data_IF_828203706710
#
_entry.id   IF_828203706710
#
_cell.length_a   1.000
_cell.length_b   1.000
_cell.length_c   1.000
_cell.angle_alpha   90.00
_cell.angle_beta   90.00
_cell.angle_gamma   90.00
#
_symmetry.space_group_name_H-M   'P 1'
#
loop_
_entity.id
_entity.type
_entity.pdbx_description
1 polymer ?
#
# COMPACT_ATOMS: atom_id res chain seq x y z
N UNK A 1 -8.06 27.37 2.70
CA UNK A 1 -8.91 26.16 2.43
C UNK A 1 -9.22 25.90 4.10
N UNK A 2 -10.70 25.43 3.63
CA UNK A 2 -10.82 24.50 5.24
C UNK A 2 -10.23 22.99 4.85
N UNK A 3 -9.79 22.31 5.97
CA UNK A 3 -9.59 21.24 6.02
C UNK A 3 -9.88 20.34 5.34
N UNK A 4 -10.45 18.80 5.15
CA UNK A 4 -11.33 17.83 4.63
C UNK A 4 -11.47 17.20 5.79
N UNK A 5 -11.09 17.41 6.95
CA UNK A 5 -11.55 16.65 8.36
C UNK A 5 -12.29 17.86 9.33
N UNK A 6 -12.86 17.40 10.62
CA UNK A 6 -13.16 18.41 10.97
C UNK A 6 -12.77 18.57 12.57
N UNK A 7 -12.63 16.80 12.96
CA UNK A 7 -11.43 16.52 13.70
C UNK A 7 -10.40 15.64 13.68
N UNK A 8 -9.11 16.02 14.16
CA UNK A 8 -7.88 14.72 13.59
C UNK A 8 -7.68 13.95 14.98
N UNK A 9 -8.02 12.99 14.68
CA UNK A 9 -7.86 11.96 15.83
C UNK A 9 -6.81 11.75 16.41
N UNK A 10 -6.28 11.52 17.34
CA UNK A 10 -4.98 11.30 18.03
C UNK A 10 -4.31 9.91 17.50
N UNK A 11 -3.37 10.15 16.89
CA UNK A 11 -2.40 9.35 16.63
C UNK A 11 -2.74 9.51 15.38
N UNK A 12 -3.38 10.15 14.27
CA UNK A 12 -3.57 9.67 12.99
C UNK A 12 -2.27 11.19 12.44
N UNK A 13 -2.13 11.28 11.02
CA UNK A 13 -1.45 11.54 10.30
C UNK A 13 -1.51 12.58 9.37
N UNK A 14 -3.27 13.42 9.77
CA UNK A 14 -4.13 13.71 8.92
C UNK A 14 -3.20 15.21 8.83
N UNK A 15 -3.16 16.05 7.26
CA UNK A 15 -2.77 16.92 7.42
C UNK A 15 -0.74 17.23 7.22
N UNK A 16 -0.40 16.40 7.92
CA UNK A 16 1.21 16.50 8.47
C UNK A 16 2.07 16.67 7.34
N UNK A 17 1.58 16.31 5.79
CA UNK A 17 2.00 15.94 4.53
C UNK A 17 1.45 17.66 4.02
N UNK A 18 0.49 18.32 4.48
CA UNK A 18 -0.42 19.29 3.87
C UNK A 18 -1.77 18.99 3.59
N UNK A 19 -2.56 19.92 2.91
CA UNK A 19 -4.23 19.61 3.39
C UNK A 19 -4.69 19.12 2.33
N UNK A 20 -3.91 18.93 1.11
CA UNK A 20 -4.16 18.11 -0.31
C UNK A 20 -3.28 17.09 -0.43
N UNK A 21 -2.83 17.03 0.45
CA UNK A 21 -1.48 14.66 0.57
C UNK A 21 -2.76 14.31 0.70
N UNK A 22 -2.09 13.06 -0.94
CA UNK A 22 -2.78 11.92 -1.32
C UNK A 22 -2.39 10.74 -0.76
N UNK A 23 -0.88 10.61 -0.67
CA UNK A 23 0.36 9.91 -0.14
C UNK A 23 0.27 9.56 1.17
N UNK A 24 -0.35 10.13 2.01
CA UNK A 24 0.19 9.80 3.77
C UNK A 24 1.51 9.38 3.66
N UNK A 25 1.44 8.09 4.36
CA UNK A 25 3.07 7.47 4.79
C UNK A 25 4.27 7.11 3.88
N UNK A 26 3.30 7.07 2.64
CA UNK A 26 4.54 7.27 1.24
C UNK A 26 5.42 7.90 1.32
N UNK A 27 5.11 9.09 1.52
CA UNK A 27 5.97 10.52 1.81
C UNK A 27 7.06 10.41 2.93
N UNK A 28 7.30 9.44 3.08
CA UNK A 28 8.23 9.01 4.30
C UNK A 28 9.15 8.24 2.96
N UNK A 29 9.08 7.11 1.97
CA UNK A 29 9.71 6.80 1.12
C UNK A 29 10.23 8.04 0.00
N UNK A 30 11.56 8.34 0.80
CA UNK A 30 12.66 9.16 0.20
C UNK A 30 13.63 8.43 -0.67
N UNK A 31 14.80 9.34 -1.40
CA UNK A 31 15.89 9.06 -2.24
C UNK A 31 16.91 8.12 -0.98
N UNK A 32 16.94 9.28 0.10
CA UNK A 32 17.47 8.29 1.06
C UNK A 32 17.37 6.96 1.59
N UNK A 33 15.85 7.21 1.89
CA UNK A 33 15.45 5.61 2.36
C UNK A 33 15.35 4.95 1.30
N UNK A 34 15.65 4.73 0.03
CA UNK A 34 16.01 3.44 -0.70
C UNK A 34 17.41 3.58 -0.36
N UNK A 35 17.96 4.49 -0.60
CA UNK A 35 19.81 4.65 -0.51
C UNK A 35 19.94 3.55 0.73
N UNK A 36 19.15 3.99 1.64
CA UNK A 36 19.24 2.93 3.47
C UNK A 36 19.18 1.64 3.06
N UNK A 37 17.80 1.47 2.66
CA UNK A 37 17.48 0.10 1.63
C UNK A 37 18.45 -0.89 1.44
N UNK A 38 19.16 -0.10 0.23
CA UNK A 38 19.91 -1.01 -0.77
C UNK A 38 21.42 -1.15 0.14
N UNK A 39 21.81 -0.36 1.17
CA UNK A 39 23.13 -0.63 1.75
C UNK A 39 23.00 -2.10 2.29
N UNK A 40 21.68 -2.13 2.77
CA UNK A 40 21.55 -3.73 3.11
C UNK A 40 22.02 -4.89 2.72
N UNK A 41 21.74 -4.78 1.58
CA UNK A 41 22.07 -5.80 0.47
C UNK A 41 23.44 -6.26 0.45
N UNK A 42 23.33 -7.42 1.47
CA UNK A 42 24.76 -8.12 1.59
C UNK A 42 25.37 -9.34 0.56
N UNK A 43 24.25 -10.57 0.40
CA UNK A 43 24.44 -11.43 -0.30
C UNK A 43 23.88 -11.60 -1.31
N UNK A 44 23.01 -10.80 -2.00
CA UNK A 44 22.33 -10.72 -3.27
C UNK A 44 21.27 -11.66 -3.58
N UNK A 45 20.81 -12.11 -1.95
CA UNK A 45 19.65 -13.37 -2.13
C UNK A 45 18.31 -12.44 -2.42
N UNK A 46 17.55 -13.20 -3.09
CA UNK A 46 15.87 -12.91 -3.74
C UNK A 46 15.31 -13.85 -2.79
N UNK A 47 14.12 -13.34 -2.56
CA UNK A 47 12.73 -14.14 -1.79
C UNK A 47 11.57 -13.91 -2.02
N UNK A 48 10.80 -14.38 -2.87
CA UNK A 48 9.51 -13.80 -3.54
C UNK A 48 8.73 -13.79 -2.08
N UNK A 49 7.98 -12.77 -1.39
CA UNK A 49 7.43 -12.50 -0.18
C UNK A 49 5.86 -12.74 -0.55
N UNK A 50 5.13 -13.19 -2.03
CA UNK A 50 4.46 -13.25 -2.71
C UNK A 50 3.50 -15.16 -2.60
N UNK A 51 2.73 -15.19 -2.25
CA UNK A 51 2.37 -16.48 -2.50
C UNK A 51 1.76 -16.67 -3.89
N UNK A 52 1.80 -17.95 -4.52
CA UNK A 52 1.63 -18.19 -5.60
C UNK A 52 0.13 -17.68 -5.98
N UNK A 53 0.06 -17.39 -7.15
CA UNK A 53 -1.32 -16.41 -7.68
C UNK A 53 -3.03 -17.49 -7.63
N UNK A 54 -2.19 -18.86 -7.49
CA UNK A 54 -3.84 -19.72 -7.26
C UNK A 54 -4.03 -20.53 -5.73
N UNK A 55 -2.94 -19.82 -5.23
CA UNK A 55 -3.41 -19.73 -3.63
C UNK A 55 -3.31 -18.51 -3.03
N UNK A 56 -4.67 -18.51 -1.73
CA UNK A 56 -5.33 -19.70 -1.37
C UNK A 56 -6.49 -19.48 -2.42
N UNK A 57 -6.88 -20.78 -2.04
CA UNK A 57 -7.90 -21.22 -3.15
C UNK A 57 -9.01 -20.63 -2.70
N UNK A 58 -9.82 -19.49 -3.23
CA UNK A 58 -11.24 -19.30 -2.67
C UNK A 58 -11.04 -18.25 -1.46
N UNK A 59 -11.77 -17.23 -1.46
CA UNK A 59 -11.42 -16.33 0.29
C UNK A 59 -10.88 -16.64 1.45
N UNK A 60 -10.08 -17.37 1.63
CA UNK A 60 -9.68 -18.15 3.08
C UNK A 60 -8.60 -17.01 3.60
N UNK A 61 -7.97 -16.39 2.58
CA UNK A 61 -7.83 -15.17 3.62
C UNK A 61 -8.03 -13.33 4.12
N UNK A 62 -9.49 -13.72 3.25
CA UNK A 62 -10.47 -12.36 2.65
C UNK A 62 -11.92 -12.59 1.79
N UNK A 63 -12.58 -12.85 3.01
CA UNK A 63 -13.91 -13.43 2.35
C UNK A 63 -14.01 -12.10 1.30
N UNK A 64 -13.80 -11.01 1.21
CA UNK A 64 -14.72 -10.34 0.27
C UNK A 64 -13.64 -9.88 -1.13
N UNK A 65 -12.31 -10.51 -1.13
CA UNK A 65 -11.43 -11.37 -2.17
C UNK A 65 -12.00 -12.28 -3.14
N UNK A 66 -12.85 -11.53 -4.15
CA UNK A 66 -13.18 -13.00 -5.05
C UNK A 66 -12.74 -12.93 -6.23
N UNK A 67 -12.22 -14.61 -6.70
CA UNK A 67 -11.43 -14.17 -7.94
C UNK A 67 -11.83 -13.17 -8.69
N UNK A 68 -10.99 -13.31 -9.99
CA UNK A 68 -11.39 -12.24 -10.96
C UNK A 68 -12.78 -12.82 -11.85
N UNK A 69 -13.79 -11.87 -12.33
CA UNK A 69 -14.81 -12.20 -12.90
C UNK A 69 -14.73 -11.71 -14.10
N UNK A 70 -14.38 -12.90 -14.90
CA UNK A 70 -14.50 -12.05 -16.82
C UNK A 70 -16.00 -12.43 -16.89
N UNK A 71 -16.40 -10.87 -17.53
CA UNK A 71 -17.33 -10.83 -17.74
C UNK A 71 -17.53 -9.82 -19.40
N UNK A 72 -18.26 -10.03 -20.23
CA UNK A 72 -18.44 -9.38 -21.29
C UNK A 72 -18.97 -8.05 -21.24
N UNK A 73 -17.82 -7.15 -21.74
CA UNK A 73 -18.24 -5.50 -21.77
C UNK A 73 -19.86 -5.73 -21.98
N UNK A 74 -20.39 -4.97 -21.25
CA UNK A 74 -21.89 -4.61 -21.38
C UNK A 74 -21.73 -3.20 -22.80
N UNK A 75 -21.87 -3.51 -23.60
CA UNK A 75 -22.20 -2.68 -24.87
C UNK A 75 -23.86 -1.60 -24.38
#
# INVERSE_FOLDING_TARGET
MKPRWTHRPPGSNWGDFGPDDQKGRLNWLTADAVLRGVAEVREGRVFSLSLPLDVPRGGGLNARRRPPAIMPALL
#
